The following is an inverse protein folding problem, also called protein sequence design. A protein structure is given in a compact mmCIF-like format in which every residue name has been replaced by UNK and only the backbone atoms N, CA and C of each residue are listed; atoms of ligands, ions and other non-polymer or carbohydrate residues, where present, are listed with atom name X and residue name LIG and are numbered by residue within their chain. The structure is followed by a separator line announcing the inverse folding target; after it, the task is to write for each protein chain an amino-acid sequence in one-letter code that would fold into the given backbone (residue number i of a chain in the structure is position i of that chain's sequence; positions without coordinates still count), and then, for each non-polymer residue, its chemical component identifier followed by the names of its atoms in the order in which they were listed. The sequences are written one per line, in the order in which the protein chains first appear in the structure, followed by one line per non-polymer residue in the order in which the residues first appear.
data_IF_425918369307
#
_entry.id   IF_425918369307
#
_cell.length_a   1.000
_cell.length_b   1.000
_cell.length_c   1.000
_cell.angle_alpha   90.00
_cell.angle_beta   90.00
_cell.angle_gamma   90.00
#
_symmetry.space_group_name_H-M   'P 1'
#
loop_
_entity.id
_entity.type
_entity.pdbx_description
1 polymer ?
#
# COMPACT_ATOMS: atom_id res chain seq x y z
N UNK A 1 47.29 -34.25 44.32
CA UNK A 1 46.28 -33.26 43.78
C UNK A 1 47.23 -32.89 42.89
N UNK A 2 46.33 -33.14 41.34
CA UNK A 2 47.19 -32.53 41.02
C UNK A 2 47.43 -31.23 40.50
N UNK A 3 48.10 -30.46 39.74
CA UNK A 3 48.42 -28.98 39.85
C UNK A 3 47.74 -27.96 38.92
N UNK A 4 46.84 -28.80 38.06
CA UNK A 4 45.74 -28.48 37.68
C UNK A 4 43.92 -28.14 38.39
N UNK A 5 44.30 -29.16 38.72
CA UNK A 5 42.78 -28.95 40.07
C UNK A 5 42.80 -27.94 41.03
N UNK A 6 43.87 -27.19 41.38
CA UNK A 6 43.54 -26.24 42.14
C UNK A 6 43.55 -24.95 41.74
N UNK A 7 44.31 -24.86 40.40
CA UNK A 7 43.83 -23.95 39.23
C UNK A 7 42.38 -23.66 38.95
N UNK A 8 41.96 -24.61 38.33
CA UNK A 8 40.29 -25.16 37.77
C UNK A 8 39.45 -24.95 38.80
N UNK A 9 39.45 -25.61 39.72
CA UNK A 9 38.14 -25.23 41.20
C UNK A 9 37.66 -24.03 41.04
N UNK A 10 38.79 -23.38 41.71
CA UNK A 10 38.92 -22.24 42.42
C UNK A 10 38.17 -21.17 41.07
N UNK A 11 38.69 -21.13 39.99
CA UNK A 11 38.08 -20.74 39.01
C UNK A 11 36.76 -20.90 37.74
N UNK A 12 36.43 -21.87 38.34
CA UNK A 12 35.42 -22.81 37.89
C UNK A 12 34.03 -21.38 37.49
N UNK A 13 33.89 -20.67 38.62
CA UNK A 13 32.81 -19.41 38.48
C UNK A 13 32.95 -18.66 37.44
N UNK A 14 34.18 -18.23 37.21
CA UNK A 14 34.72 -16.94 36.97
C UNK A 14 34.77 -17.73 35.21
N UNK A 15 35.34 -18.58 35.10
CA UNK A 15 34.84 -19.46 33.21
C UNK A 15 34.12 -19.66 33.15
N UNK A 16 32.94 -19.97 34.05
CA UNK A 16 31.51 -20.07 33.24
C UNK A 16 30.89 -18.78 32.71
N UNK A 17 31.22 -17.72 33.97
CA UNK A 17 30.55 -16.56 33.56
C UNK A 17 30.84 -15.50 32.75
N UNK A 18 32.20 -15.78 32.20
CA UNK A 18 32.65 -15.56 30.73
C UNK A 18 32.01 -16.05 29.61
N UNK A 19 32.32 -17.02 30.41
CA UNK A 19 31.41 -18.63 28.66
C UNK A 19 30.14 -17.48 28.69
N UNK A 20 29.20 -17.64 29.23
CA UNK A 20 27.97 -17.01 29.40
C UNK A 20 28.11 -15.61 29.24
N UNK A 21 28.61 -14.43 29.15
CA UNK A 21 28.79 -13.05 29.42
C UNK A 21 28.54 -13.29 27.63
N UNK A 22 29.71 -13.72 26.68
CA UNK A 22 30.47 -13.62 25.43
C UNK A 22 29.30 -14.16 24.50
N UNK A 23 28.52 -15.14 25.15
CA UNK A 23 27.40 -15.77 24.79
C UNK A 23 25.99 -14.75 24.52
N UNK A 24 26.05 -13.98 25.51
CA UNK A 24 24.92 -13.26 25.50
C UNK A 24 25.05 -11.81 25.14
N UNK A 25 26.61 -11.67 24.57
CA UNK A 25 27.59 -10.12 23.95
C UNK A 25 26.97 -10.69 22.67
N UNK A 26 27.17 -11.91 22.10
CA UNK A 26 26.82 -12.30 20.49
C UNK A 26 25.75 -12.30 20.28
N UNK A 27 24.40 -12.59 21.07
CA UNK A 27 23.14 -12.87 20.58
C UNK A 27 22.63 -10.74 20.40
N UNK A 28 23.24 -10.56 21.28
CA UNK A 28 22.78 -9.36 21.62
C UNK A 28 23.58 -8.34 20.27
N UNK A 29 24.77 -8.07 19.71
CA UNK A 29 25.06 -7.98 18.76
C UNK A 29 24.71 -8.97 17.27
N UNK A 30 24.27 -9.88 17.58
CA UNK A 30 23.00 -10.22 16.27
C UNK A 30 21.92 -8.99 16.14
N UNK A 31 21.54 -9.18 17.36
CA UNK A 31 20.15 -9.16 17.27
C UNK A 31 20.16 -7.50 17.01
N UNK A 32 21.33 -6.67 17.28
CA UNK A 32 21.62 -5.72 17.20
C UNK A 32 22.03 -4.67 15.31
N UNK A 33 22.40 -5.58 14.97
CA UNK A 33 23.07 -5.74 13.33
C UNK A 33 21.71 -5.96 12.56
N UNK A 34 20.95 -7.03 12.95
CA UNK A 34 19.11 -7.19 12.17
C UNK A 34 18.39 -5.54 12.50
N UNK A 35 18.61 -5.10 13.81
CA UNK A 35 17.92 -4.23 14.03
C UNK A 35 18.61 -2.98 12.97
N UNK A 36 19.18 -2.68 13.09
CA UNK A 36 20.18 -1.67 11.91
C UNK A 36 19.27 -2.29 10.43
N UNK A 37 19.58 -3.33 10.11
CA UNK A 37 19.52 -3.84 9.03
C UNK A 37 17.99 -3.05 8.93
N UNK A 38 16.80 -4.04 9.27
CA UNK A 38 15.54 -3.34 9.41
C UNK A 38 15.45 -1.68 9.05
N UNK A 39 16.22 -0.94 10.13
CA UNK A 39 15.77 0.68 10.18
C UNK A 39 16.63 1.40 9.07
N UNK A 40 17.41 0.31 8.81
CA UNK A 40 18.37 1.20 7.48
C UNK A 40 17.80 0.71 5.97
N UNK A 41 16.40 -0.43 6.26
CA UNK A 41 15.99 -0.57 5.01
C UNK A 41 16.78 -1.52 3.91
N UNK A 42 17.71 -2.22 4.57
CA UNK A 42 18.20 -3.18 3.54
C UNK A 42 17.46 -4.29 3.51
N UNK A 43 17.61 -5.13 2.55
CA UNK A 43 16.73 -6.19 1.80
C UNK A 43 16.79 -6.86 3.42
N UNK A 44 16.08 -7.48 3.91
CA UNK A 44 16.42 -8.68 4.54
C UNK A 44 15.87 -10.35 4.03
N UNK A 45 16.80 -11.20 3.74
CA UNK A 45 16.74 -12.39 3.19
C UNK A 45 15.81 -13.38 3.70
N UNK A 46 14.91 -13.45 2.70
CA UNK A 46 13.73 -14.13 2.90
C UNK A 46 14.24 -15.35 2.96
N UNK A 47 13.37 -17.02 3.66
CA UNK A 47 13.94 -17.92 3.57
C UNK A 47 14.05 -18.66 1.90
N UNK A 48 13.80 -18.03 1.19
CA UNK A 48 13.84 -18.40 -0.23
C UNK A 48 14.10 -16.97 -1.23
N UNK A 49 15.50 -16.06 -0.94
CA UNK A 49 16.34 -15.38 -1.71
C UNK A 49 15.17 -14.24 -2.13
N UNK A 50 14.28 -13.96 -1.51
CA UNK A 50 13.35 -12.67 -1.73
C UNK A 50 13.67 -11.79 -0.75
N UNK A 51 14.35 -10.24 -1.66
CA UNK A 51 14.59 -9.30 -1.06
C UNK A 51 13.42 -8.84 0.27
N UNK A 52 12.90 -8.92 1.19
CA UNK A 52 11.59 -8.38 1.94
C UNK A 52 11.90 -6.94 2.25
N UNK A 53 12.13 -5.76 1.79
CA UNK A 53 11.58 -4.55 2.12
C UNK A 53 11.25 -4.46 3.27
N UNK A 54 11.35 -4.00 4.42
CA UNK A 54 10.58 -3.52 5.23
C UNK A 54 9.70 -2.56 4.58
N UNK A 55 8.69 -2.43 4.06
CA UNK A 55 8.09 -1.05 3.92
C UNK A 55 7.23 -0.39 5.07
N UNK A 56 8.14 0.96 5.33
CA UNK A 56 6.67 1.70 6.14
C UNK A 56 5.30 1.85 5.79
N UNK A 57 4.40 0.90 6.43
CA UNK A 57 3.38 0.92 6.11
C UNK A 57 2.54 1.91 5.87
N UNK A 58 2.84 3.05 6.70
CA UNK A 58 1.72 4.40 6.96
C UNK A 58 1.97 5.29 5.32
N UNK A 59 3.44 5.21 5.16
CA UNK A 59 3.38 6.68 3.68
C UNK A 59 2.34 5.64 2.52
N UNK A 60 2.90 4.44 2.61
CA UNK A 60 1.93 3.67 1.47
C UNK A 60 0.79 3.56 1.76
N UNK A 61 0.12 3.15 2.78
CA UNK A 61 -1.17 3.60 3.20
C UNK A 61 -2.20 4.91 3.07
N UNK A 62 -1.15 5.88 3.27
CA UNK A 62 -1.60 7.39 3.14
C UNK A 62 -1.50 7.56 1.79
N UNK A 63 -0.79 7.41 1.00
CA UNK A 63 -0.92 7.38 -0.70
C UNK A 63 -2.25 6.33 -0.74
N UNK A 64 -2.44 5.40 -0.61
CA UNK A 64 -3.46 4.64 -1.08
C UNK A 64 -4.24 5.38 -0.17
N UNK A 65 -4.87 5.67 0.50
CA UNK A 65 -6.13 6.84 1.05
C UNK A 65 -6.22 8.16 -0.30
N UNK A 66 -5.03 8.40 -0.31
CA UNK A 66 -5.26 9.70 -1.22
C UNK A 66 -5.73 9.42 -2.79
N UNK A 67 -4.94 8.29 -3.03
CA UNK A 67 -5.51 7.70 -4.79
C UNK A 67 -7.04 7.34 -4.05
N UNK A 68 -7.22 6.42 -3.34
CA UNK A 68 -9.06 5.85 -3.40
C UNK A 68 -9.86 7.38 -3.02
N UNK A 69 -9.33 8.63 -2.71
CA UNK A 69 -10.40 9.72 -2.45
C UNK A 69 -10.28 10.30 -3.65
N UNK A 70 -9.64 10.23 -4.24
CA UNK A 70 -9.02 10.94 -5.90
C UNK A 70 -10.20 9.74 -6.85
N UNK A 71 -9.92 9.05 -6.76
CA UNK A 71 -10.83 8.21 -7.52
C UNK A 71 -12.59 7.86 -7.05
N UNK A 72 -12.68 7.86 -6.06
CA UNK A 72 -14.24 8.59 -5.43
C UNK A 72 -14.75 9.66 -6.18
N UNK A 73 -13.59 11.15 -6.34
CA UNK A 73 -13.92 12.26 -6.61
C UNK A 73 -14.05 12.20 -8.29
N UNK A 74 -13.50 11.40 -8.96
CA UNK A 74 -13.28 11.22 -10.16
C UNK A 74 -14.88 10.62 -10.73
N UNK A 75 -15.01 9.31 -9.91
CA UNK A 75 -16.22 8.69 -10.48
C UNK A 75 -17.69 9.36 -10.30
N UNK A 76 -17.40 10.63 -9.25
CA UNK A 76 -18.55 11.65 -8.93
C UNK A 76 -18.98 12.54 -10.26
N UNK A 77 -17.51 13.15 -10.42
CA UNK A 77 -17.79 14.12 -11.81
C UNK A 77 -17.86 13.49 -13.25
N UNK A 78 -17.14 12.38 -13.55
CA UNK A 78 -18.17 11.25 -14.18
C UNK A 78 -19.50 11.42 -14.69
N UNK A 79 -19.88 10.57 -12.99
CA UNK A 79 -21.51 10.66 -12.73
C UNK A 79 -22.21 11.94 -13.51
N UNK A 80 -22.25 13.03 -13.35
CA UNK A 80 -21.98 14.72 -13.58
C UNK A 80 -22.36 14.90 -14.95
N UNK A 81 -21.11 14.34 -15.59
CA UNK A 81 -21.26 14.15 -17.03
C UNK A 81 -22.06 13.47 -18.05
N UNK A 82 -21.92 12.53 -16.99
CA UNK A 82 -23.09 11.69 -17.76
C UNK A 82 -24.62 12.00 -17.52
N UNK A 83 -25.16 12.77 -16.50
CA UNK A 83 -26.56 13.09 -16.33
C UNK A 83 -26.74 14.23 -17.23
N UNK A 84 -25.55 15.25 -17.83
CA UNK A 84 -25.72 15.90 -18.52
C UNK A 84 -25.62 16.06 -19.82
N UNK A 85 -25.00 14.60 -20.34
CA UNK A 85 -24.92 13.87 -21.59
C UNK A 85 -26.27 12.91 -21.75
N UNK A 86 -27.09 12.49 -20.87
CA UNK A 86 -28.36 11.65 -21.07
C UNK A 86 -29.49 13.03 -21.32
N UNK A 87 -29.27 14.38 -20.58
CA UNK A 87 -30.20 15.09 -20.70
C UNK A 87 -30.07 15.57 -22.54
N UNK A 88 -28.54 16.41 -22.74
CA UNK A 88 -28.77 16.85 -23.86
C UNK A 88 -29.20 15.81 -25.27
N UNK A 89 -29.10 14.28 -24.61
CA UNK A 89 -29.38 13.01 -25.79
C UNK A 89 -31.32 13.46 -25.78
N UNK A 90 -31.68 13.53 -24.83
CA UNK A 90 -33.18 13.90 -24.26
C UNK A 90 -33.34 15.16 -25.60
N UNK A 91 -33.23 16.09 -24.91
CA UNK A 91 -32.94 17.36 -25.71
C UNK A 91 -32.93 17.36 -26.94
N UNK A 92 -31.93 16.66 -27.49
CA UNK A 92 -31.49 16.41 -29.32
C UNK A 92 -32.60 15.65 -29.91
N UNK A 93 -32.76 14.60 -29.42
CA UNK A 93 -33.95 13.28 -29.68
C UNK A 93 -35.38 13.96 -29.52
N UNK A 94 -36.06 14.48 -28.32
CA UNK A 94 -37.60 14.74 -28.27
C UNK A 94 -37.65 15.99 -29.48
N UNK A 95 -36.51 17.30 -29.57
CA UNK A 95 -36.62 18.26 -30.33
C UNK A 95 -36.60 17.86 -31.74
N UNK A 96 -35.77 17.03 -32.21
CA UNK A 96 -35.54 16.11 -33.37
C UNK A 96 -37.15 16.20 -34.02
N UNK A 97 -37.83 15.12 -33.19
CA UNK A 97 -39.05 14.48 -33.68
C UNK A 97 -40.48 15.42 -33.48
N UNK A 98 -40.19 16.49 -32.28
CA UNK A 98 -41.10 17.71 -32.52
C UNK A 98 -41.29 18.75 -33.94
N UNK A 99 -39.87 18.92 -34.14
CA UNK A 99 -39.88 19.74 -35.64
C UNK A 99 -40.38 19.06 -36.66
N UNK A 100 -40.32 17.78 -36.98
CA UNK A 100 -40.21 16.83 -37.85
C UNK A 100 -42.40 16.59 -38.21
N UNK A 101 -42.78 16.61 -36.67
CA UNK A 101 -44.23 16.91 -36.81
C UNK A 101 -44.70 17.90 -37.09
N UNK A 102 -44.46 18.72 -36.99
CA UNK A 102 -44.63 20.38 -36.53
C UNK A 102 -44.33 20.81 -38.62
N UNK A 103 -43.50 20.07 -38.90
CA UNK A 103 -42.89 20.01 -40.63
C UNK A 103 -44.27 19.78 -41.53
N UNK A 104 -44.91 18.55 -40.82
CA UNK A 104 -45.57 17.96 -41.32
C UNK A 104 -46.97 18.04 -41.13
N UNK A 105 -47.42 18.85 -40.54
CA UNK A 105 -48.95 19.10 -39.79
C UNK A 105 -48.48 20.89 -40.74
N UNK A 106 -47.63 21.23 -41.40
CA UNK A 106 -47.14 22.17 -42.40
C UNK A 106 -48.01 22.00 -43.45
N UNK A 107 -47.47 20.89 -43.81
CA UNK A 107 -47.41 20.66 -45.03
C UNK A 107 -48.41 20.33 -45.55
N UNK A 108 -49.54 19.21 -44.45
CA UNK A 108 -50.91 18.68 -44.81
C UNK A 108 -51.78 20.07 -44.80
N UNK A 109 -51.62 21.35 -44.17
CA UNK A 109 -52.81 22.78 -44.15
C UNK A 109 -52.36 23.51 -45.76
N UNK A 110 -51.35 22.62 -46.08
CA UNK A 110 -50.89 23.63 -47.39
C UNK A 110 -51.25 23.13 -48.58
N UNK A 111 -51.85 21.88 -48.60
CA UNK A 111 -52.53 21.03 -49.56
C UNK A 111 -54.17 20.90 -49.12
N UNK A 112 -54.61 21.10 -47.94
CA UNK A 112 -55.71 21.85 -48.13
C UNK A 112 -56.10 23.57 -48.52
#
# INVERSE_FOLDING_TARGET
MDPADNIILPNLPWIIAGGMSIGALGLIAWMFTTWLRVKNGYPLDGAWGQAIYPKKSDEAMERIRLLSQENAQLRAELGSIKDRLANVERIVTDSAHSLDREIEQLRGSRTN
#
